data_IF_144365311881
#
_entry.id   IF_144365311881
#
_cell.length_a   1.000
_cell.length_b   1.000
_cell.length_c   1.000
_cell.angle_alpha   90.00
_cell.angle_beta   90.00
_cell.angle_gamma   90.00
#
_symmetry.space_group_name_H-M   'P 1'
#
loop_
_entity.id
_entity.type
_entity.pdbx_description
1 polymer ?
#
# COMPACT_ATOMS: atom_id res chain seq x y z
N UNK A 1 -63.74 75.51 -43.61
CA UNK A 1 -62.66 75.53 -44.58
C UNK A 1 -61.47 74.77 -43.65
N UNK A 2 -60.97 73.24 -43.56
CA UNK A 2 -60.06 72.86 -42.55
C UNK A 2 -58.71 72.95 -43.37
N UNK A 3 -58.30 73.90 -42.99
CA UNK A 3 -56.67 73.73 -43.44
C UNK A 3 -55.85 72.69 -42.47
N UNK A 4 -55.12 71.50 -43.04
CA UNK A 4 -54.68 70.81 -42.90
C UNK A 4 -53.19 70.74 -42.92
N UNK A 5 -52.85 71.07 -41.75
CA UNK A 5 -51.08 71.78 -41.63
C UNK A 5 -50.12 70.39 -41.76
N UNK A 6 -49.75 70.08 -43.10
CA UNK A 6 -48.56 69.35 -43.68
C UNK A 6 -46.59 69.18 -43.35
N UNK A 7 -47.06 69.76 -42.03
CA UNK A 7 -45.46 70.34 -42.20
C UNK A 7 -45.46 68.93 -41.07
N UNK A 8 -43.85 68.30 -41.27
CA UNK A 8 -43.28 66.97 -40.92
C UNK A 8 -43.25 66.58 -39.32
N UNK A 9 -43.05 68.31 -38.46
CA UNK A 9 -43.08 68.28 -37.04
C UNK A 9 -44.70 68.43 -36.34
N UNK A 10 -45.68 68.38 -37.25
CA UNK A 10 -46.66 68.60 -36.66
C UNK A 10 -47.37 67.11 -36.57
N UNK A 11 -46.71 65.52 -36.91
CA UNK A 11 -47.13 64.64 -36.87
C UNK A 11 -46.65 64.34 -35.63
N UNK A 12 -47.33 63.52 -34.39
CA UNK A 12 -46.97 63.80 -33.08
C UNK A 12 -45.89 62.67 -33.05
N UNK A 13 -45.37 62.05 -32.50
CA UNK A 13 -44.24 61.44 -32.35
C UNK A 13 -44.32 60.10 -31.36
N UNK A 14 -44.87 59.22 -32.35
CA UNK A 14 -44.86 57.95 -31.36
C UNK A 14 -43.70 57.43 -31.00
N UNK A 15 -43.65 57.41 -29.71
CA UNK A 15 -42.01 57.57 -29.03
C UNK A 15 -42.40 56.18 -28.84
N UNK A 16 -41.69 55.07 -30.40
CA UNK A 16 -41.42 53.96 -30.23
C UNK A 16 -40.31 54.03 -30.74
N UNK A 17 -39.15 53.51 -29.87
CA UNK A 17 -37.48 53.88 -29.75
C UNK A 17 -37.18 53.03 -31.07
N UNK A 18 -37.06 53.39 -32.31
CA UNK A 18 -36.71 52.76 -33.26
C UNK A 18 -35.42 51.68 -32.83
N UNK A 19 -35.77 50.87 -33.37
CA UNK A 19 -34.22 49.49 -32.65
C UNK A 19 -33.75 50.03 -34.12
N UNK A 20 -32.53 50.41 -33.52
CA UNK A 20 -31.20 51.12 -34.55
C UNK A 20 -30.53 49.36 -34.65
N UNK A 21 -31.05 49.06 -35.98
CA UNK A 21 -30.24 47.25 -36.50
C UNK A 21 -28.55 47.84 -36.19
N UNK A 22 -28.36 46.86 -35.74
CA UNK A 22 -26.50 47.11 -34.62
C UNK A 22 -26.02 46.35 -35.90
N UNK A 23 -25.54 47.61 -36.51
CA UNK A 23 -24.46 47.72 -37.86
C UNK A 23 -23.01 47.25 -37.23
N UNK A 24 -23.24 46.14 -36.83
CA UNK A 24 -21.81 45.10 -37.06
C UNK A 24 -21.48 45.11 -38.10
N UNK A 25 -19.97 45.19 -38.44
CA UNK A 25 -19.59 45.21 -39.48
C UNK A 25 -19.94 43.30 -40.10
N UNK A 26 -20.16 42.86 -40.81
CA UNK A 26 -19.98 41.52 -41.24
C UNK A 26 -18.54 40.60 -40.83
N UNK A 27 -17.85 41.25 -40.79
CA UNK A 27 -16.38 40.48 -40.97
C UNK A 27 -16.26 40.53 -39.51
N UNK A 28 -16.73 41.61 -38.43
CA UNK A 28 -16.11 41.74 -36.56
C UNK A 28 -17.10 40.51 -36.23
N UNK A 29 -18.45 40.29 -36.69
CA UNK A 29 -19.18 39.30 -36.08
C UNK A 29 -18.76 37.77 -36.48
N UNK A 30 -18.32 37.84 -37.64
CA UNK A 30 -17.31 36.40 -37.76
C UNK A 30 -16.10 36.04 -36.89
N UNK A 31 -15.07 37.13 -36.66
CA UNK A 31 -14.30 37.32 -35.81
C UNK A 31 -14.96 37.12 -34.45
N UNK A 32 -15.76 37.22 -33.71
CA UNK A 32 -16.40 37.38 -32.55
C UNK A 32 -16.64 35.89 -32.08
N UNK A 33 -17.84 34.94 -33.32
CA UNK A 33 -17.83 34.12 -33.61
C UNK A 33 -16.79 32.91 -33.23
N UNK A 34 -15.54 33.12 -34.34
CA UNK A 34 -14.23 32.15 -34.55
C UNK A 34 -13.87 32.65 -33.21
N UNK A 35 -13.31 33.20 -32.35
CA UNK A 35 -13.09 33.84 -31.13
C UNK A 35 -13.67 32.75 -30.01
N UNK A 36 -14.93 32.96 -30.01
CA UNK A 36 -15.99 32.29 -29.03
C UNK A 36 -15.94 30.71 -29.22
N UNK A 37 -16.02 30.18 -30.63
CA UNK A 37 -15.59 28.71 -31.03
C UNK A 37 -14.03 27.89 -30.66
N UNK A 38 -13.17 29.20 -31.12
CA UNK A 38 -11.85 28.94 -30.00
C UNK A 38 -12.00 29.14 -28.41
N UNK A 39 -12.62 29.88 -28.23
CA UNK A 39 -12.56 29.95 -26.66
C UNK A 39 -13.00 28.07 -25.96
N UNK A 40 -14.81 27.88 -26.37
CA UNK A 40 -14.98 26.76 -26.10
C UNK A 40 -13.97 25.92 -26.22
N UNK A 41 -13.37 25.80 -27.62
CA UNK A 41 -12.23 24.37 -27.69
C UNK A 41 -11.21 24.64 -26.82
N UNK A 42 -10.92 25.71 -26.17
CA UNK A 42 -9.60 25.81 -25.10
C UNK A 42 -9.88 25.01 -23.84
N UNK A 43 -11.40 25.32 -23.65
CA UNK A 43 -11.87 25.29 -22.52
C UNK A 43 -12.46 23.61 -22.42
N UNK A 44 -12.92 22.96 -23.76
CA UNK A 44 -12.61 21.35 -23.43
C UNK A 44 -11.56 20.60 -23.38
N UNK A 45 -10.60 21.47 -23.95
CA UNK A 45 -8.64 20.57 -24.09
C UNK A 45 -8.77 20.90 -22.58
N UNK A 46 -8.36 21.78 -21.55
CA UNK A 46 -8.43 22.42 -20.23
C UNK A 46 -9.09 21.47 -19.27
N UNK A 47 -10.31 21.02 -19.74
CA UNK A 47 -10.77 20.01 -18.80
C UNK A 47 -10.39 18.75 -19.38
N UNK A 48 -10.38 18.31 -20.36
CA UNK A 48 -9.69 16.72 -20.77
C UNK A 48 -7.97 16.74 -20.08
N UNK A 49 -7.04 17.90 -20.74
CA UNK A 49 -5.91 17.64 -19.36
C UNK A 49 -5.93 17.95 -18.17
N UNK A 50 -6.97 18.18 -17.76
CA UNK A 50 -7.00 18.23 -16.12
C UNK A 50 -7.49 16.58 -15.70
N UNK A 51 -8.92 15.92 -16.69
CA UNK A 51 -8.76 15.01 -16.33
C UNK A 51 -7.91 13.88 -16.64
N UNK A 52 -7.30 14.07 -17.58
CA UNK A 52 -5.67 13.08 -17.75
C UNK A 52 -4.81 13.16 -16.74
N UNK A 53 -4.73 14.45 -16.53
CA UNK A 53 -3.57 15.04 -15.65
C UNK A 53 -4.17 13.77 -14.12
N UNK A 54 -4.89 14.17 -13.84
CA UNK A 54 -5.23 13.42 -12.32
C UNK A 54 -5.67 12.18 -12.61
N UNK A 55 -6.26 11.00 -13.40
CA UNK A 55 -6.11 9.98 -13.86
C UNK A 55 -4.30 9.47 -13.86
N UNK A 56 -3.40 10.13 -14.50
CA UNK A 56 -2.24 9.51 -14.39
C UNK A 56 -1.97 10.13 -12.84
N UNK A 57 -2.02 10.97 -11.86
CA UNK A 57 -1.63 11.17 -11.33
C UNK A 57 -1.97 10.09 -9.93
N UNK A 58 -3.48 9.74 -10.00
CA UNK A 58 -3.81 8.49 -9.54
C UNK A 58 -3.00 7.54 -9.68
N UNK A 59 -2.85 6.71 -10.72
CA UNK A 59 -2.40 5.72 -11.76
C UNK A 59 -0.89 5.35 -11.34
N UNK A 60 0.04 6.55 -11.06
CA UNK A 60 1.24 6.67 -10.57
C UNK A 60 1.02 5.85 -8.48
N UNK A 61 0.33 7.36 -8.07
CA UNK A 61 0.07 6.77 -6.62
C UNK A 61 -0.26 5.47 -6.01
N UNK A 62 -1.10 4.72 -6.78
CA UNK A 62 -1.06 3.13 -7.12
C UNK A 62 -0.22 2.38 -7.35
N UNK A 63 0.54 2.73 -8.70
CA UNK A 63 1.65 2.06 -9.31
C UNK A 63 3.03 1.68 -7.56
N UNK A 64 2.93 2.94 -7.36
CA UNK A 64 4.15 3.06 -5.86
C UNK A 64 3.64 2.34 -4.85
N UNK A 65 2.41 2.03 -4.57
CA UNK A 65 2.00 1.57 -3.48
C UNK A 65 1.98 0.45 -4.07
N UNK A 66 1.95 0.09 -5.17
CA UNK A 66 1.82 -1.65 -5.70
C UNK A 66 3.78 -2.41 -5.78
N UNK A 67 4.26 -1.29 -6.09
CA UNK A 67 5.39 -1.48 -5.79
C UNK A 67 6.23 -1.55 -4.31
N UNK A 68 5.85 -0.93 -3.56
CA UNK A 68 5.61 -0.85 -2.25
C UNK A 68 5.76 -2.38 -1.80
N UNK A 69 4.11 -2.76 -1.58
CA UNK A 69 4.11 -4.25 -1.35
C UNK A 69 4.60 -5.35 -2.12
N UNK A 70 5.29 -5.20 -3.37
CA UNK A 70 6.24 -6.37 -4.28
C UNK A 70 7.52 -6.18 -3.56
N UNK A 71 8.63 -4.88 -3.18
CA UNK A 71 9.51 -5.29 -2.36
C UNK A 71 9.44 -5.86 -1.11
N UNK A 72 8.11 -5.64 -0.26
CA UNK A 72 8.18 -5.91 1.18
C UNK A 72 7.87 -7.82 0.74
N UNK A 73 7.11 -8.18 -0.18
CA UNK A 73 6.86 -9.57 -0.51
C UNK A 73 8.37 -10.17 -0.94
N UNK A 74 8.73 -9.57 -1.85
CA UNK A 74 10.21 -9.99 -1.97
C UNK A 74 11.09 -10.13 -1.03
N UNK A 75 11.25 -8.86 0.07
CA UNK A 75 12.07 -8.98 1.14
C UNK A 75 11.70 -10.00 2.27
N UNK A 76 10.67 -10.62 2.20
CA UNK A 76 10.09 -11.43 3.38
C UNK A 76 10.56 -12.77 2.78
N UNK A 77 10.47 -12.97 1.22
CA UNK A 77 10.21 -14.30 0.53
C UNK A 77 11.96 -14.42 0.91
N UNK A 78 12.90 -13.65 0.41
CA UNK A 78 14.34 -14.29 0.77
C UNK A 78 14.71 -14.49 2.52
N UNK A 79 13.97 -13.55 2.93
CA UNK A 79 14.20 -13.99 4.78
C UNK A 79 14.02 -15.53 5.13
N UNK A 80 12.21 -15.97 4.61
CA UNK A 80 12.08 -16.74 5.06
C UNK A 80 12.86 -18.00 4.47
N UNK A 81 13.36 -17.94 2.96
CA UNK A 81 14.49 -18.85 2.98
C UNK A 81 15.83 -18.78 3.74
N UNK A 82 16.36 -17.72 4.32
CA UNK A 82 17.07 -17.74 4.88
C UNK A 82 16.86 -18.18 6.27
N UNK A 83 15.79 -18.53 6.82
CA UNK A 83 15.25 -19.15 8.08
C UNK A 83 15.60 -20.68 7.71
N UNK A 84 15.64 -21.16 6.62
CA UNK A 84 15.99 -22.77 6.60
C UNK A 84 17.48 -23.04 6.70
N UNK A 85 18.23 -22.26 6.59
CA UNK A 85 19.52 -21.91 6.53
C UNK A 85 19.95 -21.97 8.13
N UNK A 86 19.09 -21.24 8.75
CA UNK A 86 19.12 -21.28 10.20
C UNK A 86 18.66 -22.53 10.77
N UNK A 87 17.52 -23.22 10.69
CA UNK A 87 17.05 -24.41 11.09
C UNK A 87 18.05 -25.17 10.86
N UNK A 88 18.96 -25.51 9.83
CA UNK A 88 20.05 -26.34 9.50
C UNK A 88 21.61 -26.18 10.24
N UNK A 89 21.81 -24.64 10.16
CA UNK A 89 22.90 -24.57 11.68
C UNK A 89 22.28 -25.25 13.02
N UNK A 90 20.92 -24.77 13.13
CA UNK A 90 20.80 -25.48 14.44
C UNK A 90 20.61 -27.00 14.30
N UNK A 91 20.51 -27.81 13.42
CA UNK A 91 20.58 -29.26 13.56
C UNK A 91 21.77 -29.68 13.32
N UNK A 92 22.80 -28.98 12.60
CA UNK A 92 24.10 -28.92 12.77
C UNK A 92 24.93 -28.62 14.35
N UNK A 93 24.64 -28.17 15.49
CA UNK A 93 24.91 -27.98 16.22
C UNK A 93 24.58 -28.78 17.37
N UNK A 94 23.11 -29.52 17.04
CA UNK A 94 22.51 -30.49 17.93
C UNK A 94 23.16 -31.99 17.55
N UNK A 95 23.38 -32.15 16.41
CA UNK A 95 24.11 -33.51 15.77
C UNK A 95 25.75 -33.40 16.15
N UNK A 96 25.96 -32.35 15.90
CA UNK A 96 28.00 -32.08 16.24
C UNK A 96 28.72 -32.39 17.53
N UNK A 97 27.55 -32.50 18.04
CA UNK A 97 28.32 -32.42 20.06
C UNK A 97 28.73 -33.89 20.17
N UNK A 98 30.06 -34.21 19.66
CA UNK A 98 30.53 -35.41 19.61
C UNK A 98 32.01 -35.24 20.39
N UNK A 99 32.60 -36.08 21.04
CA UNK A 99 33.95 -35.90 21.48
C UNK A 99 35.41 -35.78 20.23
N UNK A 100 35.97 -34.36 20.45
CA UNK A 100 36.82 -33.73 19.86
C UNK A 100 36.79 -32.78 18.78
N UNK A 101 34.97 -32.57 19.03
CA UNK A 101 34.52 -31.39 17.68
C UNK A 101 34.15 -30.04 18.60
N UNK A 102 34.62 -30.46 19.66
CA UNK A 102 34.27 -28.81 20.43
C UNK A 102 34.36 -27.55 19.59
N UNK A 103 35.71 -27.36 18.95
CA UNK A 103 36.18 -26.27 18.45
C UNK A 103 35.31 -25.80 17.27
N UNK A 104 35.05 -27.26 16.41
CA UNK A 104 33.99 -26.40 15.32
C UNK A 104 32.79 -26.14 15.46
N UNK A 105 31.61 -27.00 16.57
CA UNK A 105 30.81 -26.17 17.22
C UNK A 105 30.54 -25.13 17.70
N UNK A 106 32.04 -24.42 18.38
CA UNK A 106 31.98 -23.47 18.90
C UNK A 106 32.06 -22.32 17.66
N UNK A 107 32.60 -22.99 16.46
CA UNK A 107 32.77 -22.20 15.54
C UNK A 107 31.29 -21.65 14.05
N UNK A 108 30.57 -22.70 14.33
CA UNK A 108 29.37 -23.14 14.00
C UNK A 108 28.16 -21.99 14.77
N UNK A 109 28.48 -22.38 16.17
CA UNK A 109 27.50 -21.27 17.25
C UNK A 109 27.93 -19.77 16.62
N UNK A 110 29.10 -19.52 16.97
CA UNK A 110 29.55 -18.03 16.02
C UNK A 110 28.51 -17.53 15.09
N UNK A 111 29.15 -18.67 13.88
CA UNK A 111 28.02 -18.09 12.71
C UNK A 111 27.12 -18.06 13.19
N UNK A 112 26.18 -18.79 13.31
CA UNK A 112 24.61 -18.81 14.28
C UNK A 112 24.35 -17.76 14.39
N UNK A 113 25.56 -17.18 15.43
CA UNK A 113 25.19 -15.72 16.97
C UNK A 113 25.06 -14.66 15.64
N UNK A 114 25.83 -14.70 14.99
CA UNK A 114 26.14 -13.99 14.13
C UNK A 114 24.61 -13.62 12.67
N UNK A 115 24.53 -14.76 12.34
CA UNK A 115 23.58 -14.56 11.59
C UNK A 115 22.04 -14.07 12.04
N UNK A 116 21.63 -14.29 13.32
CA UNK A 116 20.90 -14.22 13.91
C UNK A 116 20.56 -12.46 14.90
N UNK A 117 22.25 -12.10 14.69
CA UNK A 117 22.52 -10.59 15.07
C UNK A 117 21.89 -9.60 13.40
N UNK A 118 22.03 -10.42 12.40
CA UNK A 118 22.28 -10.02 11.23
C UNK A 118 20.80 -9.81 11.03
N UNK A 119 19.73 -10.41 10.95
CA UNK A 119 18.40 -11.00 11.00
C UNK A 119 17.50 -9.69 12.13
N UNK A 120 17.95 -9.48 13.32
CA UNK A 120 17.62 -8.69 14.23
C UNK A 120 18.25 -7.46 13.59
N UNK A 121 19.02 -7.42 13.12
CA UNK A 121 19.59 -5.74 12.24
C UNK A 121 18.65 -5.57 11.37
N UNK A 122 17.69 -6.25 10.83
CA UNK A 122 17.19 -6.50 9.78
C UNK A 122 15.43 -6.16 10.27
N UNK A 123 15.34 -6.33 11.65
CA UNK A 123 13.84 -6.46 12.03
C UNK A 123 13.43 -7.76 12.05
N UNK A 124 14.04 -8.68 12.46
CA UNK A 124 13.61 -9.80 12.42
C UNK A 124 13.72 -10.21 13.71
N UNK A 125 12.70 -10.85 14.89
CA UNK A 125 12.84 -11.18 16.11
C UNK A 125 12.27 -12.80 16.06
N UNK A 126 13.34 -13.40 17.00
CA UNK A 126 12.68 -14.80 17.19
C UNK A 126 11.65 -15.06 17.95
N UNK A 127 10.66 -15.87 17.73
CA UNK A 127 9.50 -16.37 19.03
C UNK A 127 9.95 -17.39 19.38
N UNK A 128 9.63 -17.52 20.76
CA UNK A 128 10.23 -18.88 21.87
C UNK A 128 9.40 -18.57 22.50
N UNK A 129 8.21 -19.14 22.50
CA UNK A 129 6.80 -19.32 23.48
C UNK A 129 6.88 -20.39 24.29
N UNK A 130 8.25 -21.02 24.74
CA UNK A 130 8.16 -21.91 25.76
C UNK A 130 8.02 -21.38 27.18
N UNK A 131 6.89 -22.49 27.86
CA UNK A 131 6.21 -22.33 28.91
C UNK A 131 4.96 -21.25 28.77
N UNK A 132 4.92 -20.53 27.70
CA UNK A 132 3.70 -19.29 27.33
C UNK A 132 2.24 -20.18 26.96
N UNK A 133 0.91 -19.32 27.42
CA UNK A 133 0.06 -19.52 26.82
C UNK A 133 0.50 -19.96 25.28
N UNK A 134 -0.42 -20.99 24.86
CA UNK A 134 -0.48 -20.93 23.18
C UNK A 134 -0.96 -19.72 22.76
N UNK A 135 -0.71 -19.47 21.26
CA UNK A 135 -1.22 -18.12 20.35
C UNK A 135 -1.31 -18.51 19.15
N UNK A 136 -2.11 -18.93 18.92
CA UNK A 136 -3.44 -19.57 17.16
C UNK A 136 -2.43 -18.64 16.11
N UNK A 137 -2.47 -17.06 16.65
CA UNK A 137 -1.44 -16.19 15.88
C UNK A 137 0.07 -15.99 15.10
N UNK A 138 0.76 -16.80 16.46
CA UNK A 138 2.09 -16.90 16.24
C UNK A 138 2.61 -18.34 16.19
N UNK A 139 1.89 -19.38 16.84
CA UNK A 139 2.21 -20.50 17.06
C UNK A 139 1.19 -21.96 16.11
N UNK A 140 2.09 -22.62 15.50
CA UNK A 140 1.54 -23.58 15.71
C UNK A 140 1.69 -24.94 16.39
N UNK A 141 0.67 -25.50 16.53
CA UNK A 141 0.33 -26.28 17.41
C UNK A 141 0.94 -28.34 16.55
N UNK A 142 2.26 -28.51 16.50
CA UNK A 142 2.35 -29.78 16.10
C UNK A 142 2.01 -31.00 16.65
N UNK A 143 2.17 -31.08 17.90
CA UNK A 143 1.90 -31.87 18.75
C UNK A 143 1.05 -31.62 20.17
N UNK A 144 0.18 -32.31 20.91
CA UNK A 144 0.34 -32.46 21.83
C UNK A 144 0.55 -33.77 22.50
N UNK A 145 0.62 -33.23 24.53
CA UNK A 145 1.10 -34.26 24.90
C UNK A 145 -0.17 -33.71 26.42
N UNK A 146 -0.19 -35.21 27.41
CA UNK A 146 -0.93 -34.65 28.75
C UNK A 146 -0.10 -33.43 29.41
N UNK A 147 -1.16 -32.52 29.93
CA UNK A 147 -0.98 -31.67 30.92
C UNK A 147 0.04 -32.27 32.49
N UNK A 148 0.41 -31.85 32.74
CA UNK A 148 1.10 -32.22 33.61
C UNK A 148 0.28 -31.80 35.33
N UNK A 149 -0.53 -30.33 34.70
CA UNK A 149 -1.83 -30.11 36.00
C UNK A 149 -2.74 -29.38 35.46
N UNK A 150 -3.68 -28.82 35.98
CA UNK A 150 -4.91 -28.31 35.34
C UNK A 150 -4.09 -26.78 34.99
N UNK A 151 -3.14 -25.96 35.75
CA UNK A 151 -2.49 -24.65 35.08
C UNK A 151 -1.73 -24.92 33.89
N UNK A 152 -1.02 -25.93 33.58
CA UNK A 152 -0.21 -26.13 32.16
C UNK A 152 -1.02 -26.33 30.98
N UNK A 153 -2.52 -26.76 31.05
CA UNK A 153 -3.58 -26.70 29.96
C UNK A 153 -3.73 -25.67 28.64
N UNK A 154 -3.38 -25.85 27.81
CA UNK A 154 -3.06 -25.26 26.67
C UNK A 154 -1.73 -24.32 26.89
N UNK A 155 -0.90 -24.23 27.36
CA UNK A 155 0.51 -24.03 27.59
C UNK A 155 1.45 -25.11 26.61
N UNK A 156 2.52 -24.10 25.87
CA UNK A 156 3.36 -24.71 25.02
C UNK A 156 4.53 -25.52 26.02
N UNK A 157 4.77 -26.52 25.95
CA UNK A 157 5.49 -27.22 26.57
C UNK A 157 6.96 -27.42 25.89
N UNK A 158 7.00 -27.73 24.73
CA UNK A 158 8.05 -27.70 23.46
C UNK A 158 8.10 -26.60 22.63
N UNK A 159 9.19 -26.47 21.83
CA UNK A 159 9.03 -25.83 20.68
C UNK A 159 10.24 -26.99 19.88
N UNK A 160 9.45 -26.97 18.72
CA UNK A 160 10.28 -28.06 17.80
C UNK A 160 10.41 -27.40 16.73
N UNK A 161 10.21 -26.30 16.69
CA UNK A 161 10.85 -24.96 15.75
C UNK A 161 10.97 -23.84 15.69
N UNK A 162 11.52 -22.86 16.13
CA UNK A 162 11.28 -21.46 16.49
C UNK A 162 10.63 -20.77 15.65
N UNK A 163 9.91 -19.78 15.50
CA UNK A 163 9.13 -19.03 15.07
C UNK A 163 9.93 -17.72 14.51
N UNK A 164 9.27 -16.74 13.81
CA UNK A 164 10.21 -15.50 13.59
C UNK A 164 8.62 -14.68 13.09
N UNK A 165 9.12 -12.78 13.52
CA UNK A 165 8.15 -11.84 12.95
C UNK A 165 8.95 -11.25 12.24
N UNK A 166 8.18 -10.20 11.62
CA UNK A 166 9.03 -8.85 11.28
C UNK A 166 8.19 -8.17 11.67
N UNK A 167 8.21 -7.07 12.85
CA UNK A 167 7.54 -5.61 12.63
C UNK A 167 6.43 -6.71 13.58
N UNK A 168 5.35 -6.22 13.00
CA UNK A 168 3.60 -7.29 13.27
C UNK A 168 3.50 -8.37 12.50
N UNK A 169 4.37 -8.44 11.81
CA UNK A 169 4.10 -9.44 10.67
C UNK A 169 4.82 -10.71 10.93
N UNK A 170 3.78 -11.97 10.97
CA UNK A 170 4.82 -13.37 11.46
C UNK A 170 5.20 -14.08 9.96
N UNK A 171 6.44 -13.70 10.02
CA UNK A 171 7.14 -14.65 9.01
C UNK A 171 6.84 -15.77 8.72
N UNK A 172 7.13 -16.44 9.70
CA UNK A 172 7.03 -18.22 10.34
C UNK A 172 6.55 -18.47 11.64
N UNK A 173 5.38 -19.19 12.05
CA UNK A 173 4.80 -19.31 13.09
C UNK A 173 5.91 -20.26 13.82
N UNK A 174 6.18 -20.27 15.15
CA UNK A 174 6.80 -20.95 15.55
C UNK A 174 5.58 -22.70 16.25
N UNK A 175 6.99 -23.35 15.40
CA UNK A 175 5.94 -24.74 15.54
C UNK A 175 6.19 -25.27 17.24
N UNK A 176 5.19 -25.71 17.94
CA UNK A 176 4.85 -26.31 18.95
C UNK A 176 4.12 -27.45 19.41
N UNK A 177 4.51 -27.87 20.93
CA UNK A 177 4.22 -28.99 21.86
C UNK A 177 3.36 -28.51 22.78
N UNK A 178 1.55 -28.76 22.88
CA UNK A 178 0.93 -28.03 23.81
C UNK A 178 0.58 -29.29 24.75
N UNK A 179 0.51 -28.43 25.83
CA UNK A 179 -0.21 -29.42 26.95
C UNK A 179 -1.71 -29.75 26.76
N UNK A 180 -2.61 -30.68 27.04
CA UNK A 180 -3.98 -31.20 26.82
C UNK A 180 -4.39 -31.96 28.12
N UNK A 181 -5.53 -31.32 29.12
CA UNK A 181 -5.99 -32.73 29.59
C UNK A 181 -6.98 -33.60 29.03
#
# INVERSE_FOLDING_TARGET
MKVTDRRWWARGESDEPAEVPSLKPTMLEKLEARIAEKDLEIQQLLTKYRGASDEFEQARARLRKEVGKDVERGRRSVIVAFLEVLDNLDRALDVGAGPGSEAFVQGVALVRQQFISTLEGLGVTRVDPLNQPFDPAKHEAVSTAPAASPDHDGRVIGVVRPGYVMGDEVLRPAQVAVARL
#
